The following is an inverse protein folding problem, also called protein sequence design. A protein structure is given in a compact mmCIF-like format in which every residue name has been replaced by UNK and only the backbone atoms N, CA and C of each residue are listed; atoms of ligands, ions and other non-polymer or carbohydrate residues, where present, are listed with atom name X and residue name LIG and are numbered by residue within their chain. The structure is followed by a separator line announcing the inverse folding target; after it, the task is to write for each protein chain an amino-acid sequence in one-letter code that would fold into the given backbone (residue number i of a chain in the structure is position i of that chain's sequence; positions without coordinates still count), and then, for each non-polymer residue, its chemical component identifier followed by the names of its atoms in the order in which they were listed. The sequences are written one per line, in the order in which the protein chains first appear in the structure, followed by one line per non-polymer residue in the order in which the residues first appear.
data_IF_152380777113
#
_entry.id   IF_152380777113
#
_cell.length_a   1.000
_cell.length_b   1.000
_cell.length_c   1.000
_cell.angle_alpha   90.00
_cell.angle_beta   90.00
_cell.angle_gamma   90.00
#
_symmetry.space_group_name_H-M   'P 1'
#
loop_
_entity.id
_entity.type
_entity.pdbx_description
1 polymer ?
#
# COMPACT_ATOMS: atom_id res chain seq x y z
N UNK A 1 2.43 -3.81 27.00
CA UNK A 1 2.36 -4.08 26.08
C UNK A 1 1.50 -3.10 25.29
N UNK A 2 1.77 -1.75 24.11
CA UNK A 2 0.83 -1.12 23.62
C UNK A 2 0.01 -1.86 22.74
N UNK A 3 -1.11 -2.55 22.99
CA UNK A 3 -1.59 -3.63 22.30
C UNK A 3 -2.91 -2.63 20.82
N UNK A 4 -3.32 -1.52 21.26
CA UNK A 4 -3.86 -0.55 20.83
C UNK A 4 -2.80 -0.33 19.51
N UNK A 5 -1.34 0.26 19.52
CA UNK A 5 -0.57 0.59 18.63
C UNK A 5 -0.07 -0.61 17.91
N UNK A 6 -0.38 -2.41 18.31
CA UNK A 6 -0.60 -3.45 17.09
C UNK A 6 -1.41 -3.58 16.26
N UNK A 7 -2.96 -3.18 17.21
CA UNK A 7 -3.92 -3.36 16.22
C UNK A 7 -4.13 -2.26 15.56
N UNK A 8 -3.79 -1.02 15.49
CA UNK A 8 -3.86 0.03 15.15
C UNK A 8 -2.94 -0.20 13.33
N UNK A 9 -1.62 -0.52 13.77
CA UNK A 9 -1.10 -1.03 12.65
C UNK A 9 -1.51 -2.51 11.70
N UNK A 10 -2.07 -3.21 12.07
CA UNK A 10 -2.35 -4.38 11.75
C UNK A 10 -3.82 -3.70 10.75
N UNK A 11 -4.90 -3.45 11.31
CA UNK A 11 -5.50 -2.68 11.09
C UNK A 11 -5.40 -1.98 9.60
N UNK A 12 -4.18 -0.70 9.99
CA UNK A 12 -3.85 0.15 8.65
C UNK A 12 -3.86 -0.49 6.99
N UNK A 13 -2.89 -1.94 8.07
CA UNK A 13 -1.78 -2.37 6.67
C UNK A 13 -2.91 -3.47 5.97
N UNK A 14 -4.15 -4.33 6.59
CA UNK A 14 -4.83 -4.21 5.77
C UNK A 14 -5.42 -4.13 5.47
N UNK A 15 -6.11 -2.47 5.38
CA UNK A 15 -7.05 -1.72 5.06
C UNK A 15 -5.96 -1.56 3.71
N UNK A 16 -5.09 -0.74 3.67
CA UNK A 16 -3.98 -0.49 2.54
C UNK A 16 -3.74 -1.46 1.66
N UNK A 17 -3.40 -2.98 1.88
CA UNK A 17 -3.51 -3.41 1.14
C UNK A 17 -4.66 -3.62 -0.01
N UNK A 18 -5.93 -4.21 0.82
CA UNK A 18 -7.16 -4.35 0.03
C UNK A 18 -7.16 -3.14 -0.81
N UNK A 19 -7.57 -1.90 -0.29
CA UNK A 19 -7.71 -0.87 -1.23
C UNK A 19 -6.75 -0.64 -2.64
N UNK A 20 -5.39 -0.90 -2.14
CA UNK A 20 -4.15 -0.87 -3.40
C UNK A 20 -4.23 -2.32 -4.33
N UNK A 21 -4.76 -3.50 -3.58
CA UNK A 21 -4.95 -4.29 -4.44
C UNK A 21 -6.31 -4.24 -5.90
N UNK A 22 -7.12 -3.79 -5.46
CA UNK A 22 -8.84 -3.43 -5.94
C UNK A 22 -7.69 -2.07 -7.09
N UNK A 23 -7.10 -0.95 -6.35
CA UNK A 23 -6.89 0.08 -7.51
C UNK A 23 -5.79 -0.19 -8.34
N UNK A 24 -4.89 -0.57 -7.75
CA UNK A 24 -3.67 -0.82 -8.72
C UNK A 24 -3.88 -2.15 -9.59
N UNK A 25 -4.80 -3.31 -9.40
CA UNK A 25 -4.65 -4.04 -10.61
C UNK A 25 -5.19 -3.61 -12.13
N UNK A 26 -6.19 -2.69 -12.07
CA UNK A 26 -7.00 -2.47 -13.48
C UNK A 26 -5.77 -0.62 -13.40
N UNK A 27 -4.69 -0.33 -12.93
CA UNK A 27 -3.87 0.61 -12.83
C UNK A 27 -2.70 -0.10 -14.15
N UNK A 28 -2.05 -1.06 -13.29
CA UNK A 28 -0.99 -1.94 -13.61
C UNK A 28 -1.55 -2.41 -15.00
N UNK A 29 -2.41 -3.21 -14.94
CA UNK A 29 -2.91 -3.63 -16.27
C UNK A 29 -2.78 -2.69 -17.15
N UNK A 30 -3.28 -1.27 -17.25
CA UNK A 30 -3.78 -0.41 -18.46
C UNK A 30 -2.20 -0.24 -18.69
N UNK A 31 -0.94 -0.23 -17.61
CA UNK A 31 0.46 0.19 -17.56
C UNK A 31 1.24 -1.29 -18.52
N UNK A 32 1.04 -1.99 -18.58
CA UNK A 32 1.39 -3.52 -18.95
C UNK A 32 0.74 -3.16 -20.32
N UNK A 33 -0.52 -3.31 -20.78
CA UNK A 33 -1.06 -3.51 -22.46
C UNK A 33 -1.14 -2.21 -23.14
N UNK A 34 -1.83 -1.22 -22.60
CA UNK A 34 -1.91 0.00 -23.50
C UNK A 34 -0.44 0.78 -23.67
N UNK A 35 -0.44 1.58 -25.23
CA UNK A 35 -0.03 2.58 -25.30
C UNK A 35 -0.62 3.66 -25.22
N UNK A 36 -0.48 4.75 -25.08
CA UNK A 36 -1.25 5.99 -24.67
C UNK A 36 -0.14 7.05 -24.36
N UNK A 37 -0.21 8.43 -24.53
CA UNK A 37 0.46 9.68 -25.04
C UNK A 37 0.53 9.89 -23.19
N UNK A 38 1.62 9.66 -22.57
CA UNK A 38 2.03 10.45 -21.05
C UNK A 38 1.85 9.45 -20.08
N UNK A 39 2.20 7.99 -21.03
CA UNK A 39 2.09 6.91 -20.04
C UNK A 39 3.47 6.76 -19.26
N UNK A 40 4.21 7.65 -19.86
CA UNK A 40 6.00 7.38 -18.74
C UNK A 40 5.77 8.41 -17.66
N UNK A 41 5.27 9.62 -17.98
CA UNK A 41 4.91 10.11 -16.83
C UNK A 41 4.04 9.79 -15.54
N UNK A 42 2.71 9.23 -16.29
CA UNK A 42 2.28 8.18 -14.84
C UNK A 42 3.36 7.19 -14.63
N UNK A 43 3.58 6.81 -14.91
CA UNK A 43 4.38 5.84 -14.67
C UNK A 43 5.51 6.27 -13.39
N UNK A 44 6.31 7.63 -13.87
CA UNK A 44 7.11 8.27 -12.84
C UNK A 44 5.96 8.76 -11.83
N UNK A 45 4.93 8.87 -12.01
CA UNK A 45 4.04 9.84 -11.06
C UNK A 45 3.65 8.79 -9.74
N UNK A 46 3.27 7.78 -10.49
CA UNK A 46 3.02 6.10 -9.35
C UNK A 46 4.26 5.83 -8.64
N UNK A 47 5.84 5.95 -9.24
CA UNK A 47 6.62 5.27 -8.16
C UNK A 47 7.43 6.50 -7.86
N UNK A 48 7.26 7.65 -8.10
CA UNK A 48 7.69 9.37 -6.97
C UNK A 48 7.81 9.00 -5.87
N UNK A 49 6.51 8.31 -4.90
CA UNK A 49 6.99 7.54 -3.90
C UNK A 49 8.29 6.75 -2.97
N UNK A 50 9.00 6.14 -4.09
CA UNK A 50 9.82 5.43 -3.97
C UNK A 50 11.05 6.20 -3.61
N UNK A 51 10.96 7.12 -4.52
CA UNK A 51 12.45 8.58 -4.75
C UNK A 51 12.46 9.53 -3.54
N UNK A 52 10.67 9.82 -2.75
CA UNK A 52 10.95 10.72 -2.22
C UNK A 52 11.03 10.37 -0.57
N UNK A 53 11.43 11.36 0.43
CA UNK A 53 11.94 10.89 1.70
C UNK A 53 10.00 11.28 2.26
N UNK A 54 10.03 10.04 3.41
CA UNK A 54 8.46 9.67 3.50
C UNK A 54 8.17 10.91 4.57
N UNK A 55 9.05 11.68 5.11
CA UNK A 55 8.71 13.25 5.63
C UNK A 55 7.99 14.61 4.34
N UNK A 56 8.84 14.44 3.25
CA UNK A 56 8.20 15.33 1.76
C UNK A 56 6.51 14.88 1.58
N UNK A 57 6.72 13.26 1.52
CA UNK A 57 5.42 12.94 1.52
C UNK A 57 4.14 13.48 2.49
N UNK A 58 4.31 13.13 3.44
CA UNK A 58 3.82 13.85 5.03
C UNK A 58 3.59 14.95 4.75
N UNK A 59 4.38 16.22 4.78
CA UNK A 59 4.58 16.93 4.61
C UNK A 59 3.63 18.25 3.44
N UNK A 60 3.69 17.32 2.60
CA UNK A 60 2.70 18.18 1.61
C UNK A 60 1.56 17.09 1.23
N UNK A 61 1.07 15.81 1.89
CA UNK A 61 0.00 15.81 2.33
C UNK A 61 -0.71 16.55 3.10
N UNK A 62 -0.07 16.94 4.63
CA UNK A 62 -0.60 18.03 5.51
C UNK A 62 -1.45 19.14 4.87
N UNK A 63 -0.37 19.73 3.97
CA UNK A 63 -0.99 20.98 3.00
C UNK A 63 -2.08 20.95 2.47
N UNK A 64 -2.74 19.63 1.43
CA UNK A 64 -3.81 19.04 0.47
C UNK A 64 -4.51 18.64 1.24
N UNK A 65 -4.48 17.67 2.61
CA UNK A 65 -5.36 17.17 3.78
C UNK A 65 -6.02 17.80 4.53
N UNK A 66 -5.21 18.92 4.89
CA UNK A 66 -5.83 20.11 5.88
C UNK A 66 -6.89 21.07 5.51
N UNK A 67 -7.03 21.58 6.21
CA UNK A 67 -8.34 22.19 7.10
C UNK A 67 -8.41 23.09 5.42
N UNK A 68 -6.86 23.81 5.00
CA UNK A 68 -6.64 25.17 3.66
C UNK A 68 -6.89 24.73 2.47
N UNK A 69 -6.55 23.00 2.71
CA UNK A 69 -6.08 22.39 1.09
C UNK A 69 -6.94 22.07 0.47
N UNK A 70 -6.95 21.72 -1.04
CA UNK A 70 -8.38 21.77 -1.65
C UNK A 70 -8.84 20.32 -1.10
N UNK A 71 -8.27 19.13 -0.69
CA UNK A 71 -9.05 17.74 -0.28
C UNK A 71 -9.47 18.11 1.00
N UNK A 72 -8.54 18.93 2.04
CA UNK A 72 -9.13 18.61 2.93
C UNK A 72 -10.75 19.71 3.53
N UNK A 73 -10.87 20.63 2.71
CA UNK A 73 -11.72 21.91 2.12
C UNK A 73 -12.84 20.57 1.88
N UNK A 74 -12.78 20.21 0.78
CA UNK A 74 -13.96 19.50 0.47
C UNK A 74 -14.36 18.29 1.42
N UNK A 75 -13.45 17.79 1.74
CA UNK A 75 -13.86 16.44 2.71
C UNK A 75 -14.83 17.29 3.69
N UNK A 76 -14.04 18.67 4.13
CA UNK A 76 -15.02 19.13 5.36
C UNK A 76 -16.16 19.64 5.14
N UNK A 77 -16.39 20.27 3.81
CA UNK A 77 -17.83 20.64 3.42
C UNK A 77 -18.78 19.62 3.33
N UNK A 78 -18.43 18.01 3.26
CA UNK A 78 -19.06 17.16 2.71
C UNK A 78 -19.36 16.01 4.28
N UNK A 79 -18.09 16.03 4.99
CA UNK A 79 -18.38 15.49 6.53
C UNK A 79 -18.58 15.68 7.46
N UNK A 80 -18.34 17.26 7.52
CA UNK A 80 -18.22 18.19 8.52
C UNK A 80 -17.15 18.26 9.35
N UNK A 81 -16.23 16.88 8.82
CA UNK A 81 -15.01 16.56 9.74
C UNK A 81 -13.46 16.99 8.64
N UNK A 82 -12.54 16.54 9.75
CA UNK A 82 -11.26 16.63 9.42
C UNK A 82 -10.33 15.58 8.86
N UNK A 83 -9.62 15.47 7.47
CA UNK A 83 -8.49 14.17 7.51
C UNK A 83 -7.50 14.13 8.01
N UNK A 84 -7.22 14.96 8.12
CA UNK A 84 -5.75 14.83 9.37
C UNK A 84 -6.26 14.60 11.03
N UNK A 85 -5.60 13.60 11.63
CA UNK A 85 -5.50 13.03 13.01
C UNK A 85 -6.67 12.04 13.06
N UNK A 86 -6.81 11.60 11.59
CA UNK A 86 -7.97 10.47 11.68
C UNK A 86 -7.49 9.23 11.12
N UNK A 87 -8.17 7.76 11.14
CA UNK A 87 -7.72 6.60 10.96
C UNK A 87 -7.58 6.58 9.08
N UNK A 88 -9.12 7.33 8.73
CA UNK A 88 -9.41 7.69 7.08
C UNK A 88 -8.03 8.37 6.59
N UNK A 89 -7.23 9.19 7.44
CA UNK A 89 -6.37 9.98 6.72
C UNK A 89 -4.77 9.60 6.81
N UNK A 90 -4.43 8.46 7.58
CA UNK A 90 -3.44 7.62 7.48
C UNK A 90 -3.53 6.79 6.61
N UNK A 91 -4.42 6.51 6.62
CA UNK A 91 -5.17 5.21 5.35
C UNK A 91 -4.49 5.79 3.55
N UNK A 92 -5.65 6.69 3.57
CA UNK A 92 -4.71 8.08 2.26
C UNK A 92 -3.25 8.29 2.16
N UNK A 93 -2.95 8.64 3.00
CA UNK A 93 -1.22 8.79 3.31
C UNK A 93 -0.43 7.30 3.46
N UNK A 94 -0.66 6.18 4.19
CA UNK A 94 -0.62 5.06 3.30
C UNK A 94 -0.94 4.65 2.51
N UNK A 95 -1.68 4.88 1.41
CA UNK A 95 -1.83 4.03 0.11
C UNK A 95 -1.27 5.16 -0.80
N UNK A 96 -0.78 6.53 -0.75
CA UNK A 96 -0.19 7.18 -1.30
C UNK A 96 1.85 6.72 -1.01
N UNK A 97 1.87 6.74 -0.65
CA UNK A 97 3.48 6.03 0.08
C UNK A 97 3.62 4.61 -0.41
N UNK A 98 2.74 3.61 -0.49
CA UNK A 98 2.66 2.12 -0.79
C UNK A 98 2.16 1.63 -1.81
N UNK A 99 1.42 2.87 -2.83
CA UNK A 99 1.05 2.40 -4.39
C UNK A 99 2.07 1.83 -5.35
N UNK A 100 3.81 2.46 -4.97
CA UNK A 100 4.54 1.65 -6.16
C UNK A 100 4.85 0.13 -5.68
N UNK A 101 4.42 -0.24 -4.65
CA UNK A 101 5.13 -1.75 -4.39
C UNK A 101 3.73 -2.63 -4.16
N UNK A 102 2.11 -2.21 -4.83
CA UNK A 102 1.66 -2.18 -5.49
C UNK A 102 1.49 -3.00 -7.15
N UNK A 103 1.74 -1.31 -7.59
CA UNK A 103 1.96 -1.40 -9.11
C UNK A 103 2.98 -2.04 -9.79
N UNK A 104 4.20 -1.75 -9.56
CA UNK A 104 4.97 -2.37 -10.22
C UNK A 104 5.02 -3.89 -9.91
N UNK A 105 4.58 -4.88 -8.88
CA UNK A 105 5.26 -6.41 -9.10
C UNK A 105 4.22 -6.55 -9.95
N UNK A 106 2.51 -6.03 -9.86
CA UNK A 106 1.35 -6.45 -10.48
C UNK A 106 1.59 -6.39 -12.41
N UNK A 107 2.76 -5.02 -12.43
CA UNK A 107 2.48 -4.67 -13.82
C UNK A 107 3.21 -5.72 -14.82
N UNK A 108 4.39 -6.10 -13.55
CA UNK A 108 5.40 -7.12 -14.35
C UNK A 108 4.93 -8.45 -14.38
N UNK A 109 3.94 -9.02 -12.96
CA UNK A 109 3.26 -10.45 -13.66
C UNK A 109 2.85 -10.11 -14.92
N UNK A 110 1.59 -9.00 -14.54
CA UNK A 110 0.95 -9.23 -16.16
C UNK A 110 1.43 -9.14 -17.37
N UNK A 111 2.66 -8.28 -17.15
CA UNK A 111 3.73 -8.28 -18.56
C UNK A 111 4.51 -9.56 -19.06
N UNK A 112 4.62 -10.50 -18.14
CA UNK A 112 4.75 -11.93 -18.51
C UNK A 112 4.02 -12.76 -19.30
N UNK A 113 2.76 -12.62 -19.20
CA UNK A 113 1.47 -13.26 -19.40
C UNK A 113 1.84 -13.24 -21.05
N UNK A 114 1.80 -14.16 -22.10
CA UNK A 114 1.88 -14.48 -23.18
C UNK A 114 0.60 -13.94 -24.09
N UNK A 115 1.30 -12.46 -24.98
CA UNK A 115 -0.04 -12.33 -25.72
C UNK A 115 -0.81 -12.91 -26.49
N UNK A 116 -0.47 -14.32 -26.77
CA UNK A 116 -1.06 -14.99 -27.69
C UNK A 116 -1.62 -15.77 -27.25
N UNK A 117 -2.11 -16.16 -25.65
CA UNK A 117 -3.26 -16.32 -24.80
C UNK A 117 -4.19 -15.50 -24.79
N UNK A 118 -3.81 -13.91 -25.00
CA UNK A 118 -4.89 -12.82 -24.94
C UNK A 118 -5.19 -13.20 -26.17
N UNK A 119 -4.67 -13.26 -27.19
CA UNK A 119 -5.13 -13.18 -28.53
C UNK A 119 -6.34 -14.36 -29.00
N UNK A 120 -6.13 -15.26 -28.32
CA UNK A 120 -6.51 -16.55 -28.22
C UNK A 120 -8.39 -16.59 -27.50
N UNK A 121 -7.80 -15.75 -26.03
CA UNK A 121 -9.10 -15.32 -25.85
C UNK A 121 -10.08 -14.11 -26.28
N UNK A 122 -9.31 -13.23 -27.12
CA UNK A 122 -10.03 -12.34 -27.92
C UNK A 122 -10.82 -13.15 -28.66
N UNK A 123 -10.32 -13.96 -29.69
CA UNK A 123 -11.34 -14.83 -30.66
C UNK A 123 -12.18 -15.56 -30.37
N UNK A 124 -12.01 -16.16 -28.85
CA UNK A 124 -13.40 -16.97 -28.90
C UNK A 124 -14.42 -16.12 -28.08
N UNK A 125 -14.16 -14.99 -28.61
CA UNK A 125 -15.22 -13.81 -27.32
C UNK A 125 -15.16 -13.03 -26.87
N UNK A 126 -14.17 -13.18 -25.90
CA UNK A 126 -13.78 -12.42 -24.70
C UNK A 126 -13.34 -11.34 -24.88
N UNK A 127 -14.46 -10.67 -24.19
CA UNK A 127 -13.90 -8.53 -23.94
C UNK A 127 -12.44 -8.63 -22.92
N UNK A 128 -12.19 -7.03 -23.25
CA UNK A 128 -11.11 -7.12 -22.69
C UNK A 128 -11.00 -7.04 -21.26
N UNK A 129 -12.49 -6.83 -20.64
CA UNK A 129 -12.81 -6.90 -19.47
C UNK A 129 -12.93 -8.35 -18.67
N UNK A 130 -13.62 -9.37 -19.52
CA UNK A 130 -13.52 -10.46 -19.19
C UNK A 130 -12.10 -11.15 -19.53
N UNK A 131 -11.19 -11.07 -20.28
CA UNK A 131 -9.93 -11.48 -20.24
C UNK A 131 -9.35 -10.90 -19.08
N UNK A 132 -9.45 -9.87 -18.68
CA UNK A 132 -8.73 -9.18 -17.11
C UNK A 132 -9.36 -10.29 -16.02
N UNK A 133 -10.15 -10.81 -16.03
CA UNK A 133 -10.56 -11.52 -15.11
C UNK A 133 -10.74 -12.65 -15.28
N UNK A 134 -10.37 -13.34 -16.12
CA UNK A 134 -10.75 -14.44 -16.47
C UNK A 134 -9.34 -14.98 -16.80
N UNK A 135 -8.80 -14.52 -17.34
CA UNK A 135 -7.02 -15.03 -18.09
C UNK A 135 -5.78 -14.04 -17.09
N UNK A 136 -5.75 -12.92 -17.08
CA UNK A 136 -4.90 -12.19 -16.38
C UNK A 136 -4.64 -12.46 -14.88
N UNK A 137 -5.62 -12.47 -14.47
CA UNK A 137 -5.93 -12.25 -12.82
C UNK A 137 -5.45 -13.64 -12.24
N UNK A 138 -6.21 -14.84 -13.26
CA UNK A 138 -5.59 -16.38 -12.45
C UNK A 138 -4.53 -16.62 -12.71
N UNK A 139 -3.50 -16.47 -13.98
CA UNK A 139 -2.37 -16.38 -14.59
C UNK A 139 -1.41 -15.36 -13.95
N UNK A 140 -1.74 -14.80 -13.27
CA UNK A 140 -0.78 -13.81 -12.06
C UNK A 140 -0.97 -13.94 -10.90
N UNK A 141 -1.77 -14.94 -10.02
CA UNK A 141 -1.85 -14.83 -8.62
C UNK A 141 -0.27 -14.56 -7.38
N UNK A 142 0.43 -15.30 -8.21
CA UNK A 142 1.78 -15.22 -7.49
C UNK A 142 2.06 -14.03 -7.74
N UNK A 143 2.05 -12.87 -8.80
CA UNK A 143 2.69 -11.73 -9.02
C UNK A 143 1.47 -10.85 -7.70
N UNK A 144 0.06 -11.16 -7.82
CA UNK A 144 -0.97 -10.23 -6.84
C UNK A 144 -0.22 -10.99 -5.80
N UNK A 145 -0.34 -11.80 -5.36
CA UNK A 145 -0.06 -12.06 -3.76
C UNK A 145 1.48 -11.73 -3.48
N UNK A 146 2.74 -11.55 -4.29
CA UNK A 146 4.22 -10.98 -3.90
C UNK A 146 3.53 -9.16 -3.56
N UNK A 147 2.90 -8.26 -4.50
CA UNK A 147 2.37 -7.47 -4.76
C UNK A 147 2.13 -7.46 -3.10
N UNK A 148 1.00 -8.07 -2.83
CA UNK A 148 -0.28 -7.63 -1.38
C UNK A 148 0.92 -7.48 -0.10
N UNK A 149 1.62 -8.34 0.02
CA UNK A 149 2.48 -9.13 0.99
C UNK A 149 3.63 -7.89 0.95
N UNK A 150 4.01 -7.39 -0.34
CA UNK A 150 5.11 -6.13 -0.25
C UNK A 150 4.57 -5.12 0.34
N UNK A 151 2.59 -4.59 -0.05
CA UNK A 151 2.27 -3.67 0.48
C UNK A 151 2.17 -3.79 1.97
N UNK A 152 1.47 -4.95 2.22
CA UNK A 152 1.40 -5.25 3.58
C UNK A 152 2.84 -4.84 4.94
N UNK A 153 3.54 -5.52 4.53
CA UNK A 153 5.11 -5.25 4.82
C UNK A 153 5.66 -3.64 4.85
N UNK A 154 5.23 -2.85 3.93
CA UNK A 154 5.62 -1.69 3.73
C UNK A 154 5.15 -0.58 4.41
N UNK A 155 3.28 -1.03 5.08
CA UNK A 155 2.51 -0.37 5.40
C UNK A 155 2.98 -0.61 6.88
N UNK A 156 2.96 -1.29 7.32
CA UNK A 156 3.61 -2.28 9.03
C UNK A 156 5.03 -1.15 9.26
N UNK A 157 5.83 -1.48 8.21
CA UNK A 157 6.64 -0.41 8.51
C UNK A 157 6.91 1.13 8.46
N UNK A 158 5.96 1.63 8.01
CA UNK A 158 5.71 2.91 7.34
C UNK A 158 5.72 4.15 8.89
N UNK A 159 6.48 5.20 9.25
CA UNK A 159 6.46 6.37 10.56
C UNK A 159 6.61 7.07 9.70
N UNK A 160 7.37 8.11 9.16
CA UNK A 160 7.77 9.44 9.12
C UNK A 160 6.12 10.04 8.42
N UNK A 161 5.66 9.56 7.09
CA UNK A 161 4.29 9.91 6.49
C UNK A 161 3.11 9.86 7.87
N UNK A 162 3.19 8.93 8.16
CA UNK A 162 2.33 8.80 9.15
C UNK A 162 1.97 9.41 10.63
N UNK A 163 3.39 9.59 11.13
CA UNK A 163 3.64 10.48 12.34
C UNK A 163 2.84 11.67 11.90
N UNK A 164 3.33 12.28 10.70
CA UNK A 164 2.84 14.02 9.94
C UNK A 164 1.45 14.12 9.98
N UNK A 165 0.65 12.73 9.28
CA UNK A 165 -0.60 13.05 8.94
C UNK A 165 -1.29 12.62 10.34
N UNK A 166 -1.06 11.77 10.44
CA UNK A 166 -2.08 11.33 11.68
C UNK A 166 -1.80 11.79 13.10
N UNK A 167 -0.88 12.10 13.27
CA UNK A 167 -0.33 12.21 15.19
C UNK A 167 0.05 10.87 15.87
N UNK A 168 0.10 10.72 17.15
CA UNK A 168 0.16 9.49 17.89
C UNK A 168 -1.31 9.22 18.92
N UNK A 169 -2.22 9.59 17.93
CA UNK A 169 -3.10 9.18 18.98
C UNK A 169 -3.75 7.76 19.23
N UNK A 170 -3.54 7.32 20.15
CA UNK A 170 -3.53 6.11 20.99
C UNK A 170 -5.29 5.46 20.18
N UNK A 171 -5.34 3.74 19.73
CA UNK A 171 -6.44 3.16 19.30
C UNK A 171 -6.65 4.12 17.88
N UNK A 172 -6.00 5.01 17.34
CA UNK A 172 -6.73 5.36 16.00
C UNK A 172 -5.89 5.55 14.73
N UNK A 173 -4.72 6.74 15.22
CA UNK A 173 -3.60 6.86 14.55
C UNK A 173 -2.07 6.39 14.91
N UNK A 174 -2.15 6.24 16.04
CA UNK A 174 -0.85 5.75 16.54
C UNK A 174 -0.41 3.95 16.05
N UNK A 175 0.48 4.51 14.85
CA UNK A 175 0.93 2.47 14.84
C UNK A 175 2.14 2.35 15.63
N UNK A 176 2.18 1.40 15.76
CA UNK A 176 3.34 0.49 16.23
C UNK A 176 4.95 1.05 16.17
N UNK A 177 5.18 1.60 14.89
CA UNK A 177 6.42 2.22 14.70
C UNK A 177 6.38 3.44 15.59
N UNK A 178 5.75 4.17 15.48
CA UNK A 178 5.49 5.41 16.25
C UNK A 178 5.66 5.06 17.39
N UNK A 179 4.97 4.34 18.29
CA UNK A 179 5.35 3.51 19.73
C UNK A 179 6.46 3.43 20.23
N UNK A 180 7.02 3.00 18.92
CA UNK A 180 8.77 2.46 19.31
C UNK A 180 9.47 3.40 19.15
N UNK A 181 9.39 4.49 18.70
CA UNK A 181 9.77 6.28 18.71
C UNK A 181 9.25 6.79 19.77
N UNK A 182 8.48 7.04 20.24
CA UNK A 182 8.42 7.83 21.57
C UNK A 182 8.61 7.10 22.78
N UNK A 183 8.68 5.43 22.62
CA UNK A 183 9.35 4.51 23.85
C UNK A 183 10.71 5.03 23.91
N UNK A 184 11.55 5.24 23.15
CA UNK A 184 12.78 5.77 22.81
C UNK A 184 13.63 7.20 23.07
N UNK A 185 12.05 7.81 22.98
CA UNK A 185 12.14 9.54 23.52
C UNK A 185 12.05 10.08 24.38
N UNK A 186 10.90 8.50 25.16
CA UNK A 186 11.24 8.34 26.82
C UNK A 186 11.96 7.74 27.23
N UNK A 187 13.07 7.30 26.86
CA UNK A 187 14.05 6.75 27.30
C UNK A 187 13.74 5.41 28.12
N UNK A 188 12.47 4.37 27.84
CA UNK A 188 11.71 3.59 28.21
C UNK A 188 12.61 2.02 27.27
N UNK A 189 13.67 2.13 26.43
CA UNK A 189 13.92 0.86 25.65
C UNK A 189 13.50 -0.46 26.54
N UNK A 190 13.21 -0.44 27.30
CA UNK A 190 12.68 -2.13 27.50
C UNK A 190 11.45 -1.91 26.54
N UNK A 191 10.53 -1.44 26.86
CA UNK A 191 9.00 -1.16 26.67
C UNK A 191 8.98 -1.45 24.76
N UNK A 192 9.98 -0.25 24.19
CA UNK A 192 10.45 0.11 22.71
C UNK A 192 11.32 -1.75 22.32
N UNK A 193 11.60 -2.26 22.87
CA UNK A 193 12.32 -3.55 22.52
C UNK A 193 11.52 -5.02 22.39
N UNK A 194 10.51 -4.41 23.70
CA UNK A 194 9.04 -5.97 23.53
C UNK A 194 8.50 -5.56 22.15
N UNK A 195 8.53 -4.30 21.90
CA UNK A 195 6.85 -3.77 20.26
C UNK A 195 8.32 -4.06 19.31
N UNK A 196 9.23 -4.13 19.44
CA UNK A 196 10.02 -4.32 18.41
C UNK A 196 10.31 -5.67 17.90
N UNK A 197 10.67 -6.11 19.49
CA UNK A 197 10.67 -8.07 19.03
C UNK A 197 9.03 -8.46 18.66
N UNK A 198 8.12 -7.97 19.02
CA UNK A 198 6.73 -8.03 18.00
C UNK A 198 6.89 -8.72 16.58
N UNK A 199 7.28 -8.12 15.94
CA UNK A 199 7.53 -7.43 14.49
C UNK A 199 8.64 -8.65 13.94
N UNK A 200 9.56 -9.19 14.58
CA UNK A 200 10.63 -10.42 14.04
C UNK A 200 9.65 -11.34 13.23
N UNK A 201 8.61 -12.09 14.53
CA UNK A 201 8.02 -13.03 13.95
C UNK A 201 6.90 -12.95 13.15
N UNK A 202 5.99 -11.78 13.61
CA UNK A 202 5.03 -11.47 12.07
C UNK A 202 5.70 -11.29 10.44
N UNK A 203 7.19 -10.47 10.28
CA UNK A 203 7.43 -10.13 9.48
C UNK A 203 8.15 -11.71 8.94
N UNK A 204 8.92 -12.32 9.59
CA UNK A 204 9.35 -13.54 9.31
C UNK A 204 8.28 -14.75 8.78
N UNK A 205 7.09 -14.74 9.31
CA UNK A 205 6.31 -15.40 8.58
C UNK A 205 5.39 -14.94 7.48
N UNK A 206 5.45 -13.76 7.26
CA UNK A 206 5.26 -13.34 5.94
C UNK A 206 5.81 -13.35 5.10
N UNK A 207 7.51 -13.56 5.10
CA UNK A 207 8.64 -13.65 4.16
C UNK A 207 8.09 -14.93 3.75
N UNK A 208 8.38 -16.30 4.74
CA UNK A 208 7.70 -17.75 4.48
C UNK A 208 6.75 -17.83 3.56
N UNK A 209 5.73 -17.07 3.77
CA UNK A 209 4.67 -17.29 3.14
C UNK A 209 4.66 -17.16 1.50
N UNK A 210 5.52 -15.51 1.50
CA UNK A 210 5.35 -15.17 -0.02
C UNK A 210 6.67 -16.40 -0.98
N UNK A 211 7.88 -17.41 0.37
CA UNK A 211 8.98 -17.74 -0.92
C UNK A 211 7.91 -18.90 -1.14
N UNK A 212 7.15 -19.69 -0.04
CA UNK A 212 5.85 -20.94 -0.42
C UNK A 212 5.13 -20.09 -1.56
N UNK A 213 4.50 -19.35 -1.61
CA UNK A 213 3.57 -18.98 -2.53
C UNK A 213 4.42 -18.65 -4.20
N UNK A 214 5.51 -18.54 -3.82
CA UNK A 214 6.24 -18.24 -5.56
C UNK A 214 6.89 -19.66 -5.39
N UNK A 215 7.00 -20.48 -5.13
CA UNK A 215 7.94 -21.85 -5.09
C UNK A 215 6.61 -22.98 -5.93
N UNK A 216 5.09 -22.96 -5.26
CA UNK A 216 4.06 -23.28 -6.05
C UNK A 216 3.71 -22.84 -7.60
N UNK A 217 4.14 -21.89 -7.73
CA UNK A 217 4.29 -21.12 -8.75
C UNK A 217 5.60 -21.24 -9.84
N UNK A 218 6.22 -22.24 -9.47
CA UNK A 218 7.23 -22.77 -10.59
C UNK A 218 7.24 -23.93 -10.69
N UNK A 219 6.63 -24.81 -10.21
CA UNK A 219 6.19 -26.02 -9.78
C UNK A 219 5.01 -26.02 -11.17
#
# INVERSE_FOLDING_TARGET
MDYLALYVTLKLALVTTIFLMVIAAPVAYALAYYRFTGKSFLEALIYLPMALPPTVIGFYLIIVMGPKGFVGKTWGMLTGGSLLFTFIGITIASIIYSIPFAVQPMKAAFSKIDRRLLDAAYVLGLSKKAAFFRVIIPNSISGIAAAAILVFLHSIGAFGVLLMVGGSIPGETKVASIAIYEAVEMMNYKAAGMIALSFIPISYAFLLLINKLNEGARS
#
